data_IF_876417143638
#
_entry.id   IF_876417143638
#
_cell.length_a   1.000
_cell.length_b   1.000
_cell.length_c   1.000
_cell.angle_alpha   90.00
_cell.angle_beta   90.00
_cell.angle_gamma   90.00
#
_symmetry.space_group_name_H-M   'P 1'
#
loop_
_entity.id
_entity.type
_entity.pdbx_description
1 polymer ?
#
# COMPACT_ATOMS: atom_id res chain seq x y z
N UNK A 1 13.31 34.95 79.67
CA UNK A 1 12.00 35.65 78.48
C UNK A 1 13.20 36.63 77.37
N UNK A 2 13.38 35.39 75.97
CA UNK A 2 13.60 35.92 74.78
C UNK A 2 13.67 34.32 74.01
N UNK A 3 12.61 34.45 73.08
CA UNK A 3 12.72 33.29 72.49
C UNK A 3 13.56 33.14 71.29
N UNK A 4 13.95 31.65 71.01
CA UNK A 4 13.79 30.96 70.40
C UNK A 4 13.25 30.77 68.57
N UNK A 5 13.41 31.33 67.82
CA UNK A 5 12.97 31.14 66.55
C UNK A 5 13.42 30.07 65.87
N UNK A 6 13.34 29.10 65.86
CA UNK A 6 13.66 27.98 64.91
C UNK A 6 12.68 28.22 63.29
N UNK A 7 13.92 28.64 62.56
CA UNK A 7 13.86 28.35 61.07
C UNK A 7 13.59 27.21 60.30
N UNK A 8 12.09 26.48 60.21
CA UNK A 8 12.26 25.81 59.53
C UNK A 8 12.18 25.33 57.85
N UNK A 9 13.18 24.63 57.60
CA UNK A 9 13.47 24.79 56.18
C UNK A 9 12.31 24.26 55.46
N UNK A 10 11.69 24.90 54.53
CA UNK A 10 10.61 24.08 53.64
C UNK A 10 11.06 23.04 52.85
N UNK A 11 10.85 22.01 52.43
CA UNK A 11 11.41 21.00 51.37
C UNK A 11 11.16 21.64 49.87
N UNK A 12 12.13 22.39 49.16
CA UNK A 12 12.59 22.68 47.87
C UNK A 12 11.77 21.71 47.28
N UNK A 13 10.45 21.78 46.93
CA UNK A 13 9.69 21.16 45.69
C UNK A 13 10.56 21.02 44.60
N UNK A 14 11.02 20.27 44.18
CA UNK A 14 11.22 20.36 42.98
C UNK A 14 10.23 20.09 41.82
N UNK A 15 10.23 21.27 41.09
CA UNK A 15 9.07 21.33 39.91
C UNK A 15 9.47 20.99 38.93
N UNK A 16 10.01 19.67 38.73
CA UNK A 16 10.16 18.87 37.75
C UNK A 16 8.89 18.38 37.13
N UNK A 17 8.29 18.88 35.51
CA UNK A 17 8.11 18.52 34.91
C UNK A 17 7.75 16.73 34.94
N UNK A 18 6.15 15.83 34.84
CA UNK A 18 6.33 14.73 35.12
C UNK A 18 7.34 13.93 33.91
N UNK A 19 7.84 13.56 34.38
CA UNK A 19 9.43 12.29 32.97
C UNK A 19 7.92 11.70 32.81
N UNK A 20 7.23 11.62 31.09
CA UNK A 20 6.57 10.12 30.75
C UNK A 20 7.88 9.86 29.73
N UNK A 21 8.71 8.50 30.65
CA UNK A 21 9.02 7.73 29.85
C UNK A 21 8.15 6.87 28.57
N UNK A 22 8.14 6.96 27.35
CA UNK A 22 7.92 6.26 26.28
C UNK A 22 8.80 5.50 25.85
N UNK A 23 8.85 4.17 25.73
CA UNK A 23 9.81 3.26 24.49
C UNK A 23 10.46 3.70 23.58
N UNK A 24 11.51 3.73 23.05
CA UNK A 24 12.32 4.55 21.69
C UNK A 24 11.56 3.77 20.78
N UNK A 25 11.60 4.90 19.76
CA UNK A 25 10.87 3.75 18.39
C UNK A 25 11.53 2.85 17.94
N UNK A 26 11.33 2.26 17.41
CA UNK A 26 11.99 1.08 16.61
C UNK A 26 12.77 1.35 15.43
N UNK A 27 12.59 2.64 15.12
CA UNK A 27 13.60 3.17 13.55
C UNK A 27 14.20 4.11 14.03
N UNK A 28 14.32 4.35 15.58
CA UNK A 28 15.46 5.34 15.92
C UNK A 28 16.83 5.56 15.61
N UNK A 29 17.34 4.50 15.59
CA UNK A 29 18.45 3.95 14.58
C UNK A 29 18.62 3.99 13.25
N UNK A 30 17.56 3.70 12.48
CA UNK A 30 17.40 3.16 11.03
C UNK A 30 18.01 4.45 10.45
N UNK A 31 19.27 4.51 10.04
CA UNK A 31 19.55 5.21 8.95
C UNK A 31 18.76 5.01 7.60
N UNK A 32 18.56 5.36 6.20
CA UNK A 32 18.29 5.43 5.60
C UNK A 32 19.15 6.27 4.22
N UNK A 33 20.16 5.07 4.31
CA UNK A 33 20.80 5.35 2.82
C UNK A 33 20.34 4.72 1.76
N UNK A 34 20.01 5.21 0.88
CA UNK A 34 19.53 4.78 -0.55
C UNK A 34 20.81 4.84 -1.43
N UNK A 35 21.08 3.58 -2.01
CA UNK A 35 21.86 3.54 -3.22
C UNK A 35 21.16 4.13 -4.48
N UNK A 36 21.57 5.50 -5.01
CA UNK A 36 20.53 5.76 -6.60
C UNK A 36 21.00 5.04 -7.31
N UNK A 37 22.55 4.87 -7.51
CA UNK A 37 22.77 3.91 -8.76
C UNK A 37 22.13 2.80 -8.57
N UNK A 38 21.33 2.11 -7.58
CA UNK A 38 20.89 0.65 -7.61
C UNK A 38 19.05 0.69 -8.24
N UNK A 39 18.94 2.33 -7.83
CA UNK A 39 17.19 2.59 -7.12
C UNK A 39 17.46 3.10 -9.40
N UNK A 40 18.50 3.61 -9.89
CA UNK A 40 17.84 3.57 -11.11
C UNK A 40 18.18 2.58 -12.12
N UNK A 41 19.29 1.58 -12.01
CA UNK A 41 19.11 0.39 -12.15
C UNK A 41 17.48 -0.15 -12.12
N UNK A 42 17.33 -0.32 -11.10
CA UNK A 42 15.86 -1.05 -10.72
C UNK A 42 14.80 -0.33 -11.85
N UNK A 43 14.95 1.37 -11.92
CA UNK A 43 13.81 2.17 -13.01
C UNK A 43 13.92 1.75 -14.36
N UNK A 44 15.39 1.30 -14.49
CA UNK A 44 15.26 1.03 -16.27
C UNK A 44 14.73 -0.62 -16.39
N UNK A 45 14.79 -1.86 -15.80
CA UNK A 45 14.17 -2.42 -16.04
C UNK A 45 12.74 -2.65 -15.47
N UNK A 46 12.28 -1.55 -14.85
CA UNK A 46 10.87 -1.48 -14.66
C UNK A 46 9.83 -1.36 -15.98
N UNK A 47 10.81 -0.52 -16.77
CA UNK A 47 9.90 -0.10 -18.17
C UNK A 47 9.28 -0.77 -18.79
N UNK A 48 10.11 -1.84 -19.35
CA UNK A 48 9.89 -2.77 -20.17
C UNK A 48 9.33 -3.50 -19.81
N UNK A 49 9.19 -3.91 -18.44
CA UNK A 49 8.11 -4.82 -17.65
C UNK A 49 6.59 -4.32 -17.49
N UNK A 50 6.37 -2.86 -17.14
CA UNK A 50 5.40 -2.25 -17.48
C UNK A 50 4.77 -2.63 -19.02
N UNK A 51 5.83 -2.45 -20.08
CA UNK A 51 4.98 -2.41 -21.37
C UNK A 51 4.68 -3.98 -21.30
N UNK A 52 5.40 -4.80 -21.22
CA UNK A 52 4.94 -6.22 -20.78
C UNK A 52 3.61 -6.18 -20.37
N UNK A 53 3.12 -6.10 -19.14
CA UNK A 53 1.99 -6.31 -18.40
C UNK A 53 0.87 -5.28 -19.57
N UNK A 54 0.65 -4.31 -19.85
CA UNK A 54 0.57 -3.74 -20.29
C UNK A 54 -0.12 -4.42 -21.92
N UNK A 55 0.62 -4.81 -22.21
CA UNK A 55 0.44 -5.79 -23.34
C UNK A 55 -0.46 -6.86 -22.66
N UNK A 56 0.18 -7.73 -21.85
CA UNK A 56 -0.98 -8.68 -21.35
C UNK A 56 -2.53 -8.22 -21.17
N UNK A 57 -2.46 -7.46 -20.25
CA UNK A 57 -3.83 -6.44 -19.96
C UNK A 57 -5.00 -6.59 -21.33
N UNK A 58 -4.11 -5.92 -22.29
CA UNK A 58 -4.95 -5.11 -23.85
C UNK A 58 -4.44 -6.16 -24.85
N UNK A 59 -4.36 -7.75 -24.12
CA UNK A 59 -4.41 -8.86 -25.23
C UNK A 59 -6.32 -9.11 -25.57
N UNK A 60 -5.97 -9.53 -26.57
CA UNK A 60 -7.88 -9.26 -27.76
C UNK A 60 -8.39 -10.90 -27.24
N UNK A 61 -6.93 -11.59 -27.79
CA UNK A 61 -7.63 -13.47 -27.34
C UNK A 61 -7.62 -14.04 -25.85
N UNK A 62 -7.67 -13.28 -24.45
CA UNK A 62 -7.19 -13.71 -23.95
C UNK A 62 -8.96 -13.97 -22.96
N UNK A 63 -8.92 -15.38 -22.51
CA UNK A 63 -10.36 -15.29 -21.75
C UNK A 63 -10.11 -14.38 -21.52
N UNK A 64 -12.18 -13.63 -20.64
CA UNK A 64 -12.42 -12.77 -19.63
C UNK A 64 -11.79 -12.96 -17.99
N UNK A 65 -11.99 -14.53 -17.98
CA UNK A 65 -11.65 -15.04 -16.66
C UNK A 65 -10.36 -14.68 -16.41
N UNK A 66 -9.53 -14.83 -17.09
CA UNK A 66 -7.94 -14.75 -17.18
C UNK A 66 -7.58 -13.44 -16.88
N UNK A 67 -8.79 -12.85 -18.18
CA UNK A 67 -7.89 -11.05 -18.02
C UNK A 67 -8.41 -10.44 -16.70
N UNK A 68 -9.81 -11.01 -15.41
CA UNK A 68 -10.05 -10.37 -14.79
C UNK A 68 -8.90 -11.30 -13.86
N UNK A 69 -8.61 -12.72 -13.37
CA UNK A 69 -7.07 -12.82 -12.68
C UNK A 69 -5.97 -11.86 -12.36
N UNK A 70 -5.76 -11.55 -13.99
CA UNK A 70 -4.25 -10.69 -13.84
C UNK A 70 -4.45 -9.60 -13.41
N UNK A 71 -5.72 -8.87 -13.30
CA UNK A 71 -6.71 -7.28 -12.90
C UNK A 71 -6.46 -7.65 -11.42
N UNK A 72 -6.55 -8.57 -10.94
CA UNK A 72 -6.66 -8.97 -9.25
C UNK A 72 -5.39 -9.27 -8.77
N UNK A 73 -4.60 -9.88 -9.33
CA UNK A 73 -3.19 -9.49 -9.28
C UNK A 73 -2.81 -8.63 -9.39
N UNK A 74 -2.82 -7.68 -10.39
CA UNK A 74 -1.91 -6.63 -10.32
C UNK A 74 -2.61 -5.53 -9.43
N UNK A 75 -3.61 -5.77 -9.04
CA UNK A 75 -4.32 -4.51 -7.48
C UNK A 75 -3.74 -5.32 -6.21
N UNK A 76 -3.61 -6.64 -6.22
CA UNK A 76 -3.08 -7.31 -4.88
C UNK A 76 -1.87 -7.23 -4.93
N UNK A 77 -0.81 -7.15 -6.11
CA UNK A 77 0.32 -6.87 -5.90
C UNK A 77 0.88 -4.68 -6.01
N UNK A 78 -0.30 -4.05 -5.59
CA UNK A 78 -0.26 -2.73 -5.23
C UNK A 78 0.31 -1.89 -6.56
N UNK A 79 0.49 -2.55 -8.32
CA UNK A 79 0.93 -1.91 -8.73
C UNK A 79 0.05 -1.69 -9.88
N UNK A 80 -1.13 -1.93 -9.91
CA UNK A 80 -2.59 -1.73 -10.77
C UNK A 80 -2.33 -0.17 -11.37
N UNK A 81 -2.04 1.14 -10.38
CA UNK A 81 -1.85 2.22 -10.60
C UNK A 81 -1.34 2.69 -12.06
N UNK A 82 -0.48 1.73 -12.53
CA UNK A 82 0.57 2.14 -13.86
C UNK A 82 -0.31 2.13 -14.90
N UNK A 83 -1.74 1.01 -14.56
CA UNK A 83 -2.54 0.74 -16.14
C UNK A 83 -4.28 0.71 -15.51
N UNK A 84 -4.67 2.23 -14.82
CA UNK A 84 -6.07 2.55 -14.56
C UNK A 84 -6.73 2.27 -15.54
N UNK A 85 -6.67 3.21 -16.56
CA UNK A 85 -7.20 3.55 -18.03
C UNK A 85 -7.46 1.91 -19.05
N UNK A 86 -5.82 1.28 -19.03
CA UNK A 86 -5.97 -0.16 -19.29
C UNK A 86 -7.21 -1.07 -18.68
N UNK A 87 -7.44 -1.12 -17.18
CA UNK A 87 -8.23 -2.38 -16.72
C UNK A 87 -9.20 -1.23 -16.40
N UNK A 88 -9.70 -0.01 -16.43
CA UNK A 88 -11.07 0.00 -16.77
C UNK A 88 -11.56 0.01 -17.83
N UNK A 89 -11.19 0.27 -19.25
CA UNK A 89 -11.25 0.08 -20.36
C UNK A 89 -11.61 -1.91 -20.41
N UNK A 90 -10.49 -2.29 -20.09
CA UNK A 90 -10.92 -3.80 -20.27
C UNK A 90 -12.34 -4.32 -19.21
N UNK A 91 -12.22 -3.74 -17.93
CA UNK A 91 -13.71 -4.15 -17.14
C UNK A 91 -14.76 -4.14 -17.78
N UNK A 92 -15.02 -2.59 -18.38
CA UNK A 92 -16.05 -2.33 -19.40
C UNK A 92 -16.99 -3.06 -20.40
N UNK A 93 -15.48 -3.40 -20.69
CA UNK A 93 -15.78 -4.55 -21.62
C UNK A 93 -15.88 -5.80 -21.91
N UNK A 94 -15.43 -6.42 -20.38
CA UNK A 94 -15.87 -7.64 -19.92
C UNK A 94 -17.47 -7.52 -19.48
N UNK A 95 -17.25 -6.70 -18.90
CA UNK A 95 -19.29 -6.21 -18.39
C UNK A 95 -20.30 -6.65 -19.23
N UNK A 96 -19.50 -5.10 -20.62
CA UNK A 96 -20.66 -5.54 -21.97
C UNK A 96 -21.05 -6.76 -22.24
N UNK A 97 -19.59 -7.71 -22.41
CA UNK A 97 -19.68 -9.21 -23.27
C UNK A 97 -20.53 -9.86 -22.07
N UNK A 98 -20.46 -9.53 -20.67
CA UNK A 98 -21.53 -10.90 -20.01
C UNK A 98 -22.83 -10.21 -19.78
N UNK A 99 -23.04 -8.70 -20.35
CA UNK A 99 -24.51 -8.58 -20.05
C UNK A 99 -25.42 -8.92 -21.41
N UNK A 100 -24.37 -9.61 -22.39
CA UNK A 100 -25.05 -9.79 -24.19
C UNK A 100 -24.76 -11.65 -24.08
N UNK A 101 -24.26 -12.11 -23.03
CA UNK A 101 -24.03 -13.85 -22.59
C UNK A 101 -24.93 -14.04 -21.62
N UNK A 102 -25.81 -13.38 -21.36
CA UNK A 102 -26.85 -13.82 -20.09
C UNK A 102 -27.84 -15.30 -20.21
N UNK A 103 -27.68 -15.57 -21.32
CA UNK A 103 -28.24 -16.44 -22.11
C UNK A 103 -27.73 -18.28 -21.67
N UNK A 104 -26.08 -18.02 -21.88
CA UNK A 104 -25.47 -18.97 -21.80
C UNK A 104 -25.22 -19.89 -20.23
N UNK A 105 -25.75 -19.24 -18.85
CA UNK A 105 -25.94 -19.60 -17.94
C UNK A 105 -24.65 -20.66 -17.12
N UNK A 106 -23.26 -20.91 -17.71
CA UNK A 106 -22.37 -21.16 -17.48
C UNK A 106 -20.78 -20.87 -16.40
N UNK A 107 -21.58 -19.61 -15.73
CA UNK A 107 -20.97 -18.97 -14.62
C UNK A 107 -20.63 -19.85 -13.42
N UNK A 108 -19.22 -20.25 -13.19
CA UNK A 108 -18.99 -20.72 -12.08
C UNK A 108 -18.79 -19.88 -10.57
N UNK A 109 -18.99 -19.82 -9.39
CA UNK A 109 -19.13 -18.99 -8.30
C UNK A 109 -17.67 -18.32 -8.13
N UNK A 110 -16.35 -18.51 -8.72
CA UNK A 110 -15.34 -18.54 -8.61
C UNK A 110 -15.42 -17.02 -9.59
N UNK A 111 -15.52 -16.84 -10.99
CA UNK A 111 -15.71 -16.05 -11.86
C UNK A 111 -16.70 -15.48 -11.43
N UNK A 112 -17.74 -15.65 -10.94
CA UNK A 112 -18.52 -14.86 -10.10
C UNK A 112 -18.62 -13.77 -9.40
N UNK A 113 -17.36 -14.13 -8.44
CA UNK A 113 -17.05 -13.52 -7.16
C UNK A 113 -16.46 -13.02 -7.05
N UNK A 114 -15.18 -13.10 -7.83
CA UNK A 114 -13.89 -12.40 -8.54
C UNK A 114 -14.63 -11.06 -8.96
#
# INVERSE_FOLDING_TARGET
MAAATSVVNAPEESNNPPVKAFPPSLWADMSFSFDNQVLEKFAETVEPLKEEVRSMVMAKDTKPIDKMILIDTLERLGVAYHFEKEIEDQIEQIFKFHANDLEDGNYDLFTTAL
#
